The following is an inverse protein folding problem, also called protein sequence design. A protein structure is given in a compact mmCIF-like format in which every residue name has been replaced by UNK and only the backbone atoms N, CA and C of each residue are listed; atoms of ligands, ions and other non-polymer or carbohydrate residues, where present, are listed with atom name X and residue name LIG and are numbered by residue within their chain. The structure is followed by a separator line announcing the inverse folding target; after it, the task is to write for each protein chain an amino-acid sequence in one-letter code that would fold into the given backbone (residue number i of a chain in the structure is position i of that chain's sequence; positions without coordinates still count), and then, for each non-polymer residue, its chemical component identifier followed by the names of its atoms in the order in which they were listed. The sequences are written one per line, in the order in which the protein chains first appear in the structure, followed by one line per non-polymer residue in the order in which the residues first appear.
data_IF_519383732948
#
_entry.id   IF_519383732948
#
_cell.length_a   1.000
_cell.length_b   1.000
_cell.length_c   1.000
_cell.angle_alpha   90.00
_cell.angle_beta   90.00
_cell.angle_gamma   90.00
#
_symmetry.space_group_name_H-M   'P 1'
#
loop_
_entity.id
_entity.type
_entity.pdbx_description
1 polymer ?
#
# COMPACT_ATOMS: atom_id res chain seq x y z
N UNK A 1 24.77 -4.61 -8.38
CA UNK A 1 24.43 -4.92 -7.15
C UNK A 1 24.76 -4.64 -5.66
N UNK A 2 24.08 -3.98 -4.91
CA UNK A 2 24.75 -3.79 -3.29
C UNK A 2 24.31 -5.32 -3.12
N UNK A 3 25.68 -5.93 -2.88
CA UNK A 3 25.70 -7.30 -1.96
C UNK A 3 24.20 -7.27 -0.65
N UNK A 4 23.10 -8.29 -0.33
CA UNK A 4 22.21 -7.99 0.87
C UNK A 4 23.25 -7.90 2.10
N UNK A 5 24.26 -8.68 1.97
CA UNK A 5 25.16 -8.73 3.49
C UNK A 5 25.66 -7.14 3.71
N UNK A 6 26.13 -6.38 2.57
CA UNK A 6 26.77 -5.38 3.08
C UNK A 6 24.93 -4.09 3.48
N UNK A 7 23.78 -4.23 2.96
CA UNK A 7 22.52 -3.64 3.44
C UNK A 7 22.92 -3.95 4.71
N UNK A 8 22.64 -5.65 5.30
CA UNK A 8 22.28 -6.10 6.21
C UNK A 8 22.82 -5.06 7.69
N UNK A 9 24.36 -5.15 7.07
CA UNK A 9 25.52 -4.22 8.27
C UNK A 9 25.20 -3.11 8.55
N UNK A 10 24.70 -1.92 7.32
CA UNK A 10 24.25 -0.96 7.11
C UNK A 10 23.16 -0.81 8.63
N UNK A 11 21.85 -1.52 7.91
CA UNK A 11 20.64 -1.54 9.03
C UNK A 11 21.13 -2.02 10.37
N UNK A 12 22.31 -2.67 10.75
CA UNK A 12 22.25 -3.06 12.33
C UNK A 12 23.01 -1.97 12.52
N UNK A 13 24.11 -1.28 11.84
CA UNK A 13 24.62 -0.30 12.07
C UNK A 13 23.61 1.20 12.70
N UNK A 14 22.61 1.01 12.30
CA UNK A 14 21.41 2.29 12.28
C UNK A 14 21.10 1.78 13.79
N UNK A 15 20.48 0.14 14.04
CA UNK A 15 20.08 0.12 15.15
C UNK A 15 21.01 0.09 16.19
N UNK A 16 22.07 -0.16 16.00
CA UNK A 16 22.80 -0.25 17.32
C UNK A 16 22.84 1.27 17.58
N UNK A 17 22.78 2.13 16.48
CA UNK A 17 23.08 3.82 16.77
C UNK A 17 22.53 4.28 17.68
N UNK A 18 20.78 3.70 17.71
CA UNK A 18 19.84 3.89 18.17
C UNK A 18 20.56 3.61 19.94
N UNK A 19 20.47 2.63 19.92
CA UNK A 19 20.70 2.31 21.52
C UNK A 19 21.98 2.69 22.09
N UNK A 20 23.35 3.06 21.21
CA UNK A 20 24.66 3.84 21.74
C UNK A 20 23.85 5.42 21.93
N UNK A 21 22.74 5.73 21.23
CA UNK A 21 22.34 7.22 21.59
C UNK A 21 21.39 7.36 23.05
N UNK A 22 20.96 5.75 23.24
CA UNK A 22 20.01 6.28 24.08
C UNK A 22 21.10 5.72 25.86
N UNK A 23 22.36 4.77 25.35
CA UNK A 23 23.25 4.65 26.60
C UNK A 23 24.25 6.05 26.79
N UNK A 24 24.57 6.39 25.93
CA UNK A 24 24.98 8.18 25.60
C UNK A 24 24.35 9.05 26.66
N UNK A 25 23.03 8.68 26.68
CA UNK A 25 21.99 9.94 27.59
C UNK A 25 22.29 9.35 28.55
N UNK A 26 22.04 8.49 28.98
CA UNK A 26 21.69 7.29 30.58
C UNK A 26 23.67 7.87 31.16
N UNK A 27 25.06 7.93 30.63
CA UNK A 27 25.58 8.20 31.05
C UNK A 27 25.91 9.38 31.36
N UNK A 28 25.50 10.28 30.79
CA UNK A 28 25.44 11.88 30.70
C UNK A 28 24.34 12.20 32.52
N UNK A 29 23.47 11.35 32.46
CA UNK A 29 22.47 11.53 33.40
C UNK A 29 21.33 11.91 33.01
N UNK A 30 20.95 12.31 31.36
CA UNK A 30 20.18 12.81 30.83
C UNK A 30 18.48 11.73 30.82
N UNK A 31 17.12 12.20 30.78
CA UNK A 31 16.57 11.59 30.46
C UNK A 31 16.56 10.54 29.08
N UNK A 32 16.78 9.19 29.00
CA UNK A 32 16.78 8.59 27.78
C UNK A 32 15.13 9.03 26.89
N UNK A 33 15.72 9.39 25.75
CA UNK A 33 14.72 9.69 24.72
C UNK A 33 15.13 9.04 23.41
N UNK A 34 13.60 8.98 22.54
CA UNK A 34 13.97 8.47 21.00
C UNK A 34 13.16 9.59 19.99
N UNK A 35 13.90 10.27 19.43
CA UNK A 35 13.34 10.82 18.62
C UNK A 35 12.70 10.36 17.87
N UNK A 36 10.95 10.35 17.14
CA UNK A 36 10.51 9.82 16.15
C UNK A 36 9.64 10.81 15.53
N UNK A 37 9.83 10.42 13.73
CA UNK A 37 8.90 11.68 12.91
C UNK A 37 7.65 11.53 13.36
N UNK A 38 6.70 12.66 13.45
CA UNK A 38 5.33 12.46 13.32
C UNK A 38 4.76 11.90 12.36
N UNK A 39 3.49 10.93 12.37
CA UNK A 39 3.33 10.02 11.08
C UNK A 39 1.66 10.50 11.29
N UNK A 40 1.46 11.72 11.03
CA UNK A 40 -0.15 12.16 10.86
C UNK A 40 -0.61 13.49 10.11
N UNK A 41 -1.76 13.49 9.46
CA UNK A 41 -2.32 14.57 8.65
C UNK A 41 -1.50 15.76 9.13
N UNK A 42 -1.47 16.22 10.23
CA UNK A 42 -0.79 17.62 10.62
C UNK A 42 0.91 17.93 10.17
N UNK A 43 1.68 16.72 9.74
CA UNK A 43 2.28 16.40 8.99
C UNK A 43 3.47 15.87 8.03
N UNK A 44 2.33 15.93 7.22
CA UNK A 44 2.61 15.78 5.82
C UNK A 44 2.06 17.03 4.71
N UNK A 45 2.91 16.62 3.91
CA UNK A 45 2.53 18.01 2.59
C UNK A 45 2.39 16.82 1.72
N UNK A 46 1.37 17.52 0.19
CA UNK A 46 1.96 16.82 -1.20
C UNK A 46 2.78 17.63 -1.89
N UNK A 47 4.41 16.88 -2.42
CA UNK A 47 4.86 17.28 -3.35
C UNK A 47 4.08 17.50 -4.58
N UNK A 48 4.41 18.83 -5.39
CA UNK A 48 4.28 19.10 -6.58
C UNK A 48 4.75 17.78 -7.68
N UNK A 49 6.56 17.87 -7.23
CA UNK A 49 7.42 17.75 -8.21
C UNK A 49 7.78 16.04 -8.46
N UNK A 50 6.83 15.30 -7.16
CA UNK A 50 7.36 14.23 -6.99
C UNK A 50 5.86 13.57 -7.33
N UNK A 51 4.51 14.45 -7.16
CA UNK A 51 3.13 14.21 -7.12
C UNK A 51 2.94 13.15 -6.15
N UNK A 52 3.45 13.35 -4.86
CA UNK A 52 3.49 12.02 -3.97
C UNK A 52 3.14 13.26 -2.61
N UNK A 53 2.63 12.36 -1.78
CA UNK A 53 2.33 12.69 -0.08
C UNK A 53 3.51 12.81 0.65
N UNK A 54 4.67 13.41 1.68
CA UNK A 54 5.62 13.13 1.89
C UNK A 54 5.42 13.61 3.27
N UNK A 55 6.50 13.23 4.19
CA UNK A 55 6.33 13.46 5.38
C UNK A 55 7.33 14.84 5.49
N UNK A 56 6.44 15.11 6.58
CA UNK A 56 6.76 16.56 7.10
C UNK A 56 8.35 16.34 8.18
N UNK A 57 8.74 17.77 9.00
CA UNK A 57 9.61 17.50 9.53
C UNK A 57 9.62 17.74 11.31
N UNK A 58 8.21 17.15 11.34
CA UNK A 58 7.77 17.73 12.93
C UNK A 58 8.11 16.05 13.40
N UNK A 59 8.84 15.90 14.53
CA UNK A 59 9.17 14.96 15.44
C UNK A 59 8.71 15.32 17.05
N UNK A 60 8.66 13.76 17.62
CA UNK A 60 7.83 13.76 19.04
C UNK A 60 8.98 12.50 19.43
N UNK A 61 9.66 13.42 20.96
CA UNK A 61 10.51 12.58 21.77
C UNK A 61 9.50 11.54 22.74
N UNK A 62 10.43 10.32 22.47
CA UNK A 62 9.97 9.10 23.44
C UNK A 62 10.69 9.36 24.48
N UNK A 63 10.04 9.59 25.91
CA UNK A 63 11.12 9.83 27.13
C UNK A 63 10.82 8.32 27.93
N UNK A 64 11.85 7.92 28.30
CA UNK A 64 11.71 6.76 29.37
C UNK A 64 11.05 7.23 30.68
N UNK A 65 11.88 8.31 31.52
CA UNK A 65 10.92 8.92 32.63
C UNK A 65 9.74 9.50 32.47
N UNK A 66 9.18 9.62 31.56
CA UNK A 66 7.52 10.40 31.04
C UNK A 66 6.72 8.84 30.95
N UNK A 67 5.78 9.26 32.16
CA UNK A 67 4.98 7.86 32.48
C UNK A 67 4.07 7.53 31.45
N UNK A 68 3.20 8.29 30.35
CA UNK A 68 3.07 8.60 29.28
C UNK A 68 3.47 7.33 28.07
N UNK A 69 5.02 8.38 27.86
CA UNK A 69 5.97 7.38 27.12
C UNK A 69 6.49 6.10 27.86
N UNK A 70 6.95 5.98 28.88
CA UNK A 70 7.80 5.20 29.29
C UNK A 70 7.37 3.54 28.68
N UNK A 71 5.91 3.09 28.44
CA UNK A 71 5.71 1.55 28.14
C UNK A 71 6.37 1.71 26.24
N UNK A 72 5.70 2.78 25.59
CA UNK A 72 6.11 2.71 24.37
C UNK A 72 7.65 2.83 24.40
N UNK A 73 8.30 3.34 24.85
CA UNK A 73 9.93 3.84 24.70
C UNK A 73 10.59 2.24 25.16
N UNK A 74 9.89 1.22 26.20
CA UNK A 74 10.57 0.16 25.71
C UNK A 74 10.25 -0.86 24.80
N UNK A 75 8.87 -0.55 24.36
CA UNK A 75 8.72 -1.84 23.39
C UNK A 75 9.22 -1.11 22.25
N UNK A 76 9.65 0.16 21.68
CA UNK A 76 10.58 0.76 20.86
C UNK A 76 11.60 -0.04 20.91
N UNK A 77 12.41 -0.44 22.02
CA UNK A 77 13.95 -0.59 21.92
C UNK A 77 14.15 -1.86 22.16
N UNK A 78 12.89 -2.84 22.47
CA UNK A 78 12.49 -4.42 22.70
C UNK A 78 12.28 -4.30 20.71
N UNK A 79 11.30 -3.82 20.34
CA UNK A 79 11.53 -4.31 18.68
C UNK A 79 12.55 -4.00 18.08
N UNK A 80 13.59 -3.03 18.16
CA UNK A 80 14.71 -2.50 17.56
C UNK A 80 15.81 -3.93 18.07
N UNK A 81 15.49 -4.08 19.11
CA UNK A 81 16.70 -5.55 19.58
C UNK A 81 16.61 -7.13 18.65
N UNK A 82 14.57 -6.56 18.66
CA UNK A 82 14.43 -8.25 18.14
C UNK A 82 15.04 -8.67 16.69
N UNK A 83 14.46 -6.70 15.83
CA UNK A 83 15.20 -7.08 14.09
C UNK A 83 16.20 -7.23 14.22
N UNK A 84 16.84 -7.08 15.17
CA UNK A 84 18.83 -6.98 15.26
C UNK A 84 18.90 -8.68 15.24
N UNK A 85 18.35 -9.25 15.80
CA UNK A 85 18.46 -10.60 16.34
C UNK A 85 18.20 -11.51 15.33
N UNK A 86 17.15 -11.05 14.50
CA UNK A 86 16.47 -11.70 13.46
C UNK A 86 17.23 -11.41 11.85
N UNK A 87 17.95 -10.39 11.71
CA UNK A 87 18.65 -10.09 10.53
C UNK A 87 20.21 -10.78 10.81
N UNK A 88 20.71 -10.81 12.38
CA UNK A 88 21.93 -11.55 12.69
C UNK A 88 21.55 -13.38 12.43
N UNK A 89 20.77 -13.73 12.28
CA UNK A 89 19.88 -15.03 12.49
C UNK A 89 19.98 -15.16 10.86
N UNK A 90 19.90 -13.87 9.50
CA UNK A 90 19.74 -14.21 8.21
C UNK A 90 18.53 -14.80 7.79
N UNK A 91 17.33 -14.89 8.77
CA UNK A 91 15.94 -14.88 8.97
C UNK A 91 15.17 -13.90 8.03
N UNK A 92 14.13 -14.33 8.24
CA UNK A 92 12.50 -13.43 8.04
C UNK A 92 11.50 -13.75 8.78
N UNK A 93 10.82 -12.92 9.42
CA UNK A 93 10.10 -13.17 10.11
C UNK A 93 8.79 -12.19 9.54
N UNK A 94 7.26 -12.55 9.75
CA UNK A 94 6.32 -12.24 9.97
C UNK A 94 5.84 -11.18 11.13
N UNK A 95 5.56 -9.87 10.53
CA UNK A 95 5.34 -8.70 11.83
C UNK A 95 4.66 -9.73 13.16
N UNK A 96 3.53 -10.75 12.64
CA UNK A 96 2.90 -11.75 13.84
C UNK A 96 3.77 -12.44 14.30
N UNK A 97 5.09 -12.83 13.79
CA UNK A 97 6.07 -14.01 14.45
C UNK A 97 7.11 -13.03 15.84
N UNK A 98 7.17 -11.78 14.90
CA UNK A 98 7.87 -10.31 15.72
C UNK A 98 7.20 -10.28 17.01
N UNK A 99 5.61 -10.14 16.97
CA UNK A 99 5.30 -10.09 18.17
C UNK A 99 5.15 -11.06 19.03
N UNK A 100 4.82 -12.51 18.66
CA UNK A 100 4.74 -13.23 19.47
C UNK A 100 6.00 -13.21 20.50
N UNK A 101 7.48 -13.01 19.40
CA UNK A 101 8.48 -13.45 20.13
C UNK A 101 8.75 -12.15 21.27
N UNK A 102 8.06 -10.95 21.11
CA UNK A 102 8.15 -9.80 22.07
C UNK A 102 6.97 -9.80 23.73
N UNK A 103 6.05 -10.90 22.97
CA UNK A 103 5.45 -10.56 24.21
C UNK A 103 5.46 -11.77 25.37
N UNK A 104 5.86 -11.29 26.39
CA UNK A 104 6.29 -12.16 27.34
C UNK A 104 5.74 -10.75 28.80
N UNK A 105 5.28 -11.87 30.35
CA UNK A 105 5.15 -11.22 31.23
C UNK A 105 6.25 -10.46 31.32
N UNK A 106 6.80 -9.04 32.13
CA UNK A 106 7.56 -8.15 32.46
C UNK A 106 7.83 -8.77 34.10
N UNK A 107 8.91 -9.01 34.52
CA UNK A 107 9.47 -9.93 36.01
C UNK A 107 8.74 -8.57 36.89
N UNK A 108 8.23 -9.27 38.04
CA UNK A 108 8.00 -9.21 39.31
C UNK A 108 6.33 -8.00 39.02
N UNK A 109 6.05 -8.11 37.61
CA UNK A 109 4.74 -7.78 37.61
C UNK A 109 3.54 -8.40 36.63
N UNK A 110 2.23 -8.14 36.91
CA UNK A 110 1.10 -9.00 35.69
C UNK A 110 1.02 -8.82 34.73
N UNK A 111 1.85 -7.64 33.76
CA UNK A 111 1.63 -7.04 32.63
C UNK A 111 2.56 -7.75 31.93
N UNK A 112 1.84 -7.20 30.43
CA UNK A 112 3.03 -7.92 29.27
C UNK A 112 3.68 -6.80 28.65
N UNK A 113 4.75 -7.22 28.12
CA UNK A 113 5.42 -6.18 27.19
C UNK A 113 4.45 -6.04 26.14
N UNK A 114 3.72 -6.56 25.42
CA UNK A 114 2.38 -6.14 24.61
C UNK A 114 1.62 -6.88 24.85
N UNK A 115 0.23 -6.42 24.50
CA UNK A 115 -1.44 -7.13 24.70
C UNK A 115 -1.63 -7.13 23.52
N UNK A 116 -1.75 -6.90 22.62
CA UNK A 116 -2.27 -7.10 20.89
C UNK A 116 -0.89 -6.68 19.95
N UNK A 117 -1.13 -7.36 18.82
CA UNK A 117 -0.23 -7.00 17.98
C UNK A 117 -0.38 -5.20 17.10
N UNK A 118 -1.62 -4.31 17.19
CA UNK A 118 -1.70 -3.48 17.44
C UNK A 118 -0.85 -2.62 18.08
N UNK A 119 -0.43 -2.90 19.23
CA UNK A 119 0.70 -2.32 19.90
C UNK A 119 1.90 -2.14 19.26
N UNK A 120 2.18 -3.34 18.51
CA UNK A 120 3.54 -3.67 17.89
C UNK A 120 4.33 -2.89 16.38
N UNK A 121 2.57 -2.87 15.51
CA UNK A 121 2.63 -2.49 14.04
C UNK A 121 3.38 -1.14 14.04
N UNK A 122 2.68 0.09 14.62
CA UNK A 122 3.10 1.27 14.23
C UNK A 122 4.63 1.39 14.92
N UNK A 123 4.79 0.36 16.10
CA UNK A 123 6.47 0.86 16.27
C UNK A 123 7.47 0.61 15.21
N UNK A 124 7.14 -0.37 14.66
CA UNK A 124 8.00 -0.83 13.28
C UNK A 124 8.12 0.31 12.61
N UNK A 125 6.45 1.04 12.25
CA UNK A 125 6.86 2.04 10.94
C UNK A 125 7.57 3.04 12.03
N UNK A 126 7.24 3.26 12.79
CA UNK A 126 8.17 4.12 13.51
C UNK A 126 9.66 4.03 13.31
N UNK A 127 9.75 3.08 13.66
CA UNK A 127 11.20 2.36 12.99
C UNK A 127 11.89 2.84 12.17
N UNK A 128 11.04 2.40 10.86
CA UNK A 128 11.31 2.73 9.59
C UNK A 128 11.66 4.14 9.07
N UNK A 129 10.51 4.88 9.49
CA UNK A 129 10.49 6.24 9.19
C UNK A 129 12.15 6.95 10.19
N UNK A 130 12.44 6.78 11.14
CA UNK A 130 12.83 7.19 11.86
C UNK A 130 14.69 6.65 11.94
N UNK A 131 14.79 5.71 11.14
CA UNK A 131 15.80 5.24 10.39
C UNK A 131 16.26 4.87 8.83
N UNK A 132 14.99 5.54 8.18
CA UNK A 132 15.09 5.96 6.68
C UNK A 132 14.96 4.43 6.01
N UNK A 133 14.19 3.44 6.61
CA UNK A 133 14.62 1.88 5.87
C UNK A 133 12.60 1.75 6.27
N UNK A 134 12.97 0.55 5.09
CA UNK A 134 11.59 -0.23 4.85
C UNK A 134 11.59 -1.46 5.57
N UNK A 135 10.30 -2.22 5.96
CA UNK A 135 9.98 -3.06 6.04
C UNK A 135 10.73 -4.47 5.54
N UNK A 136 10.84 -4.46 5.03
CA UNK A 136 11.79 -5.59 3.76
C UNK A 136 13.29 -5.73 4.35
N UNK A 137 13.82 -4.36 4.36
CA UNK A 137 15.14 -4.23 4.99
C UNK A 137 15.35 -4.30 6.55
N UNK A 138 14.33 -4.17 6.98
CA UNK A 138 14.33 -4.82 8.60
C UNK A 138 13.98 -6.60 8.59
N UNK A 139 14.07 -7.18 7.77
CA UNK A 139 13.51 -8.56 7.68
C UNK A 139 12.09 -9.14 8.07
N UNK A 140 11.50 -8.13 7.60
CA UNK A 140 9.94 -8.37 8.30
C UNK A 140 8.99 -8.39 7.04
N UNK A 141 8.19 -9.74 7.30
CA UNK A 141 7.55 -9.66 5.93
C UNK A 141 5.94 -9.58 6.59
N UNK A 142 4.79 -9.27 5.61
CA UNK A 142 3.51 -9.07 5.74
C UNK A 142 3.03 -10.61 5.08
N UNK A 143 1.68 -10.82 5.30
CA UNK A 143 1.20 -12.32 4.55
C UNK A 143 1.06 -11.34 3.26
N UNK A 144 1.30 -12.20 1.91
CA UNK A 144 0.58 -11.91 0.66
C UNK A 144 -0.75 -11.61 0.21
N UNK A 145 -1.22 -10.87 -0.40
CA UNK A 145 -2.69 -10.33 -0.51
C UNK A 145 -3.01 -10.15 -1.68
N UNK A 146 -2.37 -10.01 -2.21
CA UNK A 146 -2.84 -9.53 -3.95
C UNK A 146 -2.37 -10.73 -4.58
N UNK A 147 -3.38 -10.60 -5.98
CA UNK A 147 -2.92 -11.52 -6.92
C UNK A 147 -2.80 -11.05 -8.63
N UNK A 148 -1.83 -11.28 -9.17
CA UNK A 148 -1.88 -10.84 -10.82
C UNK A 148 -1.43 -12.40 -11.19
N UNK A 149 -2.15 -11.67 -13.16
CA UNK A 149 -1.83 -12.55 -14.12
C UNK A 149 -1.52 -11.68 -15.12
N UNK A 150 -1.03 -12.35 -16.51
CA UNK A 150 -0.30 -11.59 -17.33
C UNK A 150 0.54 -12.46 -17.91
N UNK A 151 1.07 -11.90 -19.28
CA UNK A 151 2.08 -12.38 -20.09
C UNK A 151 3.59 -11.97 -19.41
N UNK A 152 3.56 -12.46 -18.27
CA UNK A 152 4.94 -11.85 -17.97
C UNK A 152 5.78 -13.23 -17.15
N UNK A 153 7.29 -13.16 -17.31
CA UNK A 153 8.18 -14.23 -16.43
C UNK A 153 8.54 -13.62 -15.48
N UNK A 154 8.70 -14.14 -14.36
CA UNK A 154 9.27 -13.85 -12.63
C UNK A 154 10.41 -14.52 -12.18
N UNK A 155 11.69 -14.22 -12.01
CA UNK A 155 12.29 -15.12 -11.00
C UNK A 155 12.38 -14.52 -9.55
N UNK A 156 12.06 -15.62 -8.72
CA UNK A 156 12.16 -15.91 -7.01
C UNK A 156 13.32 -16.54 -6.63
N UNK A 157 14.27 -15.90 -6.22
CA UNK A 157 15.01 -16.87 -6.18
C UNK A 157 15.88 -17.80 -6.95
N UNK A 158 15.99 -18.96 -7.04
CA UNK A 158 15.87 -19.91 -7.62
C UNK A 158 14.60 -20.34 -8.48
N UNK A 159 13.54 -19.98 -8.45
CA UNK A 159 12.56 -20.28 -9.39
C UNK A 159 11.75 -19.24 -10.32
N UNK A 160 11.18 -20.33 -11.77
CA UNK A 160 10.95 -19.11 -12.54
C UNK A 160 9.97 -19.50 -12.63
N UNK A 161 8.85 -18.32 -12.54
CA UNK A 161 7.53 -18.89 -12.86
C UNK A 161 6.90 -17.63 -14.11
N UNK A 162 6.21 -18.53 -14.44
CA UNK A 162 5.32 -18.33 -15.90
C UNK A 162 3.90 -17.71 -15.46
N UNK A 163 3.72 -16.50 -15.11
CA UNK A 163 2.24 -15.43 -14.47
C UNK A 163 0.93 -15.92 -15.32
N UNK A 164 1.25 -16.52 -16.74
CA UNK A 164 0.56 -16.81 -17.73
C UNK A 164 0.10 -17.98 -17.55
N UNK A 165 0.57 -19.11 -16.97
CA UNK A 165 0.20 -20.21 -16.46
C UNK A 165 -0.16 -20.82 -14.91
N UNK A 166 -0.28 -19.64 -14.33
CA UNK A 166 -0.97 -20.13 -12.96
C UNK A 166 -2.25 -20.36 -12.83
N UNK A 167 -3.10 -20.18 -14.03
CA UNK A 167 -4.64 -20.88 -13.91
C UNK A 167 -5.64 -19.76 -13.26
N UNK A 168 -6.71 -19.87 -13.08
CA UNK A 168 -7.51 -19.21 -12.32
C UNK A 168 -7.68 -18.78 -10.68
N UNK A 169 -6.22 -19.17 -10.32
CA UNK A 169 -5.69 -18.48 -9.04
C UNK A 169 -4.79 -17.46 -9.29
N UNK A 170 -4.19 -17.20 -10.31
CA UNK A 170 -3.12 -16.48 -10.83
C UNK A 170 -1.75 -16.63 -9.67
N UNK A 171 -0.85 -15.49 -9.79
CA UNK A 171 0.66 -15.89 -8.84
C UNK A 171 0.05 -14.62 -7.63
N UNK A 172 0.52 -15.41 -6.60
CA UNK A 172 0.42 -14.28 -5.04
C UNK A 172 1.23 -13.05 -5.16
N UNK A 173 1.48 -12.00 -4.71
CA UNK A 173 2.27 -11.25 -5.21
C UNK A 173 2.95 -10.93 -3.66
N UNK A 174 4.19 -11.63 -3.29
CA UNK A 174 5.17 -11.16 -1.81
C UNK A 174 5.34 -10.14 -1.46
N UNK A 175 5.19 -10.05 -0.16
CA UNK A 175 5.04 -8.77 0.47
C UNK A 175 6.57 -7.90 0.12
N UNK A 176 7.96 -8.42 0.26
CA UNK A 176 9.03 -8.47 -0.69
C UNK A 176 8.82 -8.30 -1.90
N UNK A 177 9.03 -7.53 -2.44
CA UNK A 177 9.43 -7.67 -3.96
C UNK A 177 10.22 -6.70 -5.00
N UNK A 178 11.38 -6.50 -3.95
CA UNK A 178 12.24 -5.44 -3.96
C UNK A 178 13.41 -6.46 -5.17
N UNK A 179 14.62 -5.69 -6.75
CA UNK A 179 14.70 -6.34 -7.89
C UNK A 179 15.80 -7.78 -7.61
N UNK A 180 16.66 -7.59 -6.30
CA UNK A 180 17.34 -8.68 -5.46
C UNK A 180 16.40 -9.80 -4.98
N UNK A 181 15.14 -9.69 -4.96
CA UNK A 181 14.52 -10.72 -4.83
C UNK A 181 13.88 -11.28 -6.00
N UNK A 182 12.83 -10.26 -6.72
CA UNK A 182 11.75 -10.63 -7.99
C UNK A 182 12.32 -9.91 -8.70
N UNK A 183 13.01 -10.94 -9.93
CA UNK A 183 13.52 -10.28 -11.02
C UNK A 183 12.23 -10.31 -12.16
N UNK A 184 11.77 -9.28 -13.00
CA UNK A 184 10.83 -9.71 -14.30
C UNK A 184 12.16 -10.02 -15.39
N UNK A 185 11.66 -11.62 -15.72
CA UNK A 185 12.81 -12.10 -16.65
C UNK A 185 12.30 -11.54 -18.11
N UNK A 186 10.50 -11.28 -18.50
CA UNK A 186 9.99 -11.48 -19.65
C UNK A 186 8.81 -11.06 -19.18
N UNK A 187 8.31 -9.32 -20.12
CA UNK A 187 7.23 -8.88 -19.84
C UNK A 187 6.52 -8.58 -21.23
N UNK A 188 5.73 -8.66 -21.39
CA UNK A 188 4.54 -8.61 -22.84
C UNK A 188 3.39 -7.90 -22.35
N UNK A 189 3.37 -6.56 -22.13
CA UNK A 189 2.30 -5.96 -22.11
C UNK A 189 2.28 -4.49 -22.41
N UNK A 190 0.96 -3.88 -22.80
CA UNK A 190 0.98 -2.21 -23.11
C UNK A 190 0.53 -1.68 -22.12
N UNK A 191 -0.12 -2.40 -21.15
CA UNK A 191 -0.83 -1.03 -19.46
C UNK A 191 -0.98 -2.56 -18.64
N UNK A 192 -0.57 -1.92 -17.20
CA UNK A 192 -1.13 -1.98 -15.79
C UNK A 192 -3.15 -2.50 -15.88
N UNK A 193 -3.55 -3.19 -15.82
CA UNK A 193 -4.74 -2.82 -15.15
C UNK A 193 -4.94 -3.37 -13.63
N UNK A 194 -4.72 -2.32 -12.42
CA UNK A 194 -5.18 -3.09 -11.16
C UNK A 194 -7.06 -2.69 -10.80
N UNK A 195 -7.36 -3.84 -10.26
CA UNK A 195 -8.72 -3.78 -10.04
C UNK A 195 -9.08 -4.09 -8.67
N UNK A 196 -9.92 -3.62 -8.09
CA UNK A 196 -9.75 -3.43 -6.67
C UNK A 196 -10.56 -4.30 -5.67
N UNK A 197 -11.47 -5.18 -6.60
CA UNK A 197 -11.83 -6.46 -6.05
C UNK A 197 -11.75 -7.61 -6.37
N UNK A 198 -11.19 -8.58 -5.38
CA UNK A 198 -11.38 -10.10 -6.13
C UNK A 198 -12.11 -10.56 -6.94
N UNK A 199 -13.48 -10.57 -7.07
CA UNK A 199 -14.58 -11.19 -7.36
C UNK A 199 -14.40 -10.42 -9.44
N UNK A 200 -14.26 -9.52 -9.28
CA UNK A 200 -14.62 -8.90 -10.56
C UNK A 200 -12.93 -8.99 -11.13
N UNK A 201 -11.48 -9.44 -10.68
CA UNK A 201 -10.23 -9.24 -10.87
C UNK A 201 -10.89 -10.99 -11.50
N UNK A 202 -11.17 -12.06 -10.51
CA UNK A 202 -11.15 -13.41 -10.97
C UNK A 202 -12.15 -13.56 -12.65
N UNK A 203 -13.24 -12.60 -12.88
CA UNK A 203 -14.33 -12.54 -13.92
C UNK A 203 -12.98 -12.00 -15.00
N UNK A 204 -12.04 -11.26 -14.74
CA UNK A 204 -11.27 -10.28 -15.79
C UNK A 204 -10.40 -11.82 -16.16
N UNK A 205 -9.60 -12.81 -15.31
CA UNK A 205 -8.95 -14.06 -15.19
C UNK A 205 -8.99 -14.50 -16.36
N UNK A 206 -10.82 -15.18 -15.70
CA UNK A 206 -12.03 -16.47 -16.34
C UNK A 206 -11.73 -16.05 -17.99
N UNK A 207 -12.17 -14.43 -18.52
CA UNK A 207 -11.90 -14.04 -19.83
C UNK A 207 -11.53 -13.84 -20.19
N UNK A 208 -10.41 -14.32 -19.94
CA UNK A 208 -8.43 -14.14 -20.41
C UNK A 208 -8.64 -12.79 -20.97
N UNK A 209 -8.80 -11.84 -20.23
CA UNK A 209 -8.76 -10.35 -20.69
C UNK A 209 -7.30 -9.64 -20.94
N UNK A 210 -6.79 -10.25 -20.15
CA UNK A 210 -5.06 -10.14 -20.10
C UNK A 210 -4.37 -10.17 -21.46
N UNK A 211 -4.99 -11.68 -22.26
CA UNK A 211 -4.04 -11.82 -23.45
C UNK A 211 -5.25 -11.00 -24.63
N UNK A 212 -6.18 -11.34 -24.13
CA UNK A 212 -7.01 -10.77 -25.39
C UNK A 212 -6.65 -9.05 -25.47
N UNK A 213 -6.00 -8.38 -24.75
CA UNK A 213 -5.89 -7.13 -24.49
C UNK A 213 -4.48 -6.82 -23.83
N UNK A 214 -3.58 -7.55 -24.29
CA UNK A 214 -1.89 -7.61 -24.24
C UNK A 214 -1.43 -6.86 -22.59
N UNK A 215 -2.40 -7.24 -21.58
CA UNK A 215 -2.11 -6.49 -19.92
C UNK A 215 -1.41 -7.53 -19.42
N UNK A 216 -1.35 -6.46 -17.86
CA UNK A 216 -1.38 -7.33 -16.67
C UNK A 216 -2.43 -6.95 -16.00
N UNK A 217 -3.07 -8.18 -15.28
CA UNK A 217 -4.24 -7.76 -14.23
C UNK A 217 -3.68 -7.70 -12.99
N UNK A 218 -3.86 -6.70 -11.95
CA UNK A 218 -4.05 -7.48 -10.51
C UNK A 218 -4.83 -6.61 -9.56
N UNK A 219 -4.97 -7.56 -8.09
CA UNK A 219 -5.74 -6.88 -7.27
C UNK A 219 -5.22 -6.86 -5.95
N UNK A 220 -5.57 -5.71 -5.26
CA UNK A 220 -4.67 -6.19 -3.60
C UNK A 220 -5.91 -6.56 -3.13
N UNK A 221 -7.58 -6.97 -3.42
CA UNK A 221 -8.44 -7.51 -2.90
C UNK A 221 -9.03 -6.20 -2.02
N UNK A 222 -9.09 -5.32 -2.63
CA UNK A 222 -9.28 -3.89 -1.43
C UNK A 222 -8.35 -3.05 -1.64
N UNK A 223 -7.49 -2.74 -0.60
CA UNK A 223 -6.94 -1.87 -0.13
C UNK A 223 -5.73 -2.69 -0.56
N UNK A 224 -5.08 -2.20 -1.55
CA UNK A 224 -3.52 -2.85 -1.37
C UNK A 224 -2.46 -2.77 -0.67
N UNK A 225 -2.13 -3.37 -0.49
CA UNK A 225 -0.79 -3.73 0.54
C UNK A 225 0.30 -3.14 -0.19
N UNK A 226 1.59 -3.36 0.45
CA UNK A 226 2.92 -2.49 0.28
C UNK A 226 3.65 -3.35 -0.78
N UNK A 227 3.36 -4.70 -0.63
CA UNK A 227 4.09 -5.74 -1.64
C UNK A 227 3.56 -4.98 -3.04
N UNK A 228 2.04 -5.20 -3.11
CA UNK A 228 0.93 -5.10 -4.75
C UNK A 228 1.96 -3.86 -5.08
N UNK A 229 1.28 -2.49 -4.01
CA UNK A 229 1.94 -1.01 -4.67
C UNK A 229 3.43 -1.15 -5.30
N UNK A 230 4.22 -1.79 -4.58
CA UNK A 230 5.69 -1.77 -5.24
C UNK A 230 5.84 -2.61 -5.91
N UNK A 231 4.85 -3.46 -6.42
CA UNK A 231 4.90 -3.92 -7.40
C UNK A 231 4.75 -3.54 -9.01
N UNK A 232 3.46 -2.58 -8.61
CA UNK A 232 2.66 -1.73 -9.84
C UNK A 232 3.71 -1.11 -9.64
N UNK A 233 4.49 -0.10 -8.90
CA UNK A 233 5.23 0.95 -8.79
C UNK A 233 6.50 0.32 -9.70
N UNK A 234 7.01 -0.91 -9.55
CA UNK A 234 8.60 -1.24 -10.42
C UNK A 234 7.60 -1.46 -12.05
N UNK A 235 6.43 -1.79 -12.25
CA UNK A 235 6.30 -2.29 -13.40
C UNK A 235 6.31 -0.66 -14.18
N UNK A 236 6.00 0.19 -13.32
CA UNK A 236 5.45 1.37 -14.09
C UNK A 236 6.99 2.19 -14.12
N UNK A 237 7.85 2.11 -13.24
CA UNK A 237 8.73 2.89 -13.11
C UNK A 237 9.90 2.26 -14.51
N UNK A 238 10.51 1.04 -14.29
CA UNK A 238 11.34 -0.19 -14.83
C UNK A 238 10.95 -0.47 -16.41
N UNK A 239 9.53 -0.65 -16.63
CA UNK A 239 9.10 -1.15 -17.70
C UNK A 239 8.30 0.09 -18.03
N UNK A 240 7.94 1.10 -17.73
CA UNK A 240 7.53 2.21 -18.67
C UNK A 240 6.03 1.81 -18.77
N UNK A 241 4.92 1.16 -18.35
CA UNK A 241 3.82 1.06 -18.42
C UNK A 241 2.83 1.68 -17.89
N UNK A 242 1.36 1.88 -18.59
CA UNK A 242 0.65 2.77 -18.04
C UNK A 242 0.07 2.09 -17.19
N UNK A 243 -0.37 2.84 -15.84
CA UNK A 243 -1.38 2.02 -14.91
C UNK A 243 -2.58 2.77 -14.88
N UNK A 244 -3.64 1.86 -15.05
CA UNK A 244 -5.03 2.21 -15.19
C UNK A 244 -5.35 1.02 -13.77
N UNK A 245 -6.41 2.17 -12.71
CA UNK A 245 -6.70 1.76 -11.64
C UNK A 245 -8.83 1.83 -12.23
N UNK A 246 -9.29 0.45 -11.87
CA UNK A 246 -10.60 0.33 -12.03
C UNK A 246 -11.21 -0.60 -10.58
N UNK A 247 -11.66 0.35 -9.85
CA UNK A 247 -12.58 0.81 -8.56
C UNK A 247 -13.73 1.07 -8.55
N UNK A 248 -14.42 1.01 -7.57
CA UNK A 248 -15.94 1.34 -7.02
C UNK A 248 -16.47 2.65 -7.44
N UNK A 249 -17.41 3.17 -7.79
CA UNK A 249 -17.75 4.47 -8.15
C UNK A 249 -18.16 4.96 -6.25
N UNK A 250 -17.70 4.72 -5.79
CA UNK A 250 -17.88 5.50 -4.18
C UNK A 250 -16.09 6.06 -3.65
N UNK A 251 -16.92 6.74 -2.30
CA UNK A 251 -15.65 7.39 -2.02
C UNK A 251 -14.54 6.26 -0.95
N UNK A 252 -14.85 5.05 -0.85
CA UNK A 252 -13.59 4.78 -0.35
C UNK A 252 -12.84 3.98 -1.86
N UNK A 253 -13.42 3.43 -2.68
CA UNK A 253 -12.59 3.15 -3.80
C UNK A 253 -11.62 4.46 -4.36
N UNK A 254 -12.40 5.34 -3.95
CA UNK A 254 -11.54 6.36 -4.72
C UNK A 254 -10.15 6.95 -4.02
N UNK A 255 -10.39 6.63 -1.93
CA UNK A 255 -9.42 6.76 -1.47
C UNK A 255 -8.27 5.93 -1.84
N UNK A 256 -8.83 4.11 -2.43
CA UNK A 256 -7.97 3.41 -2.29
C UNK A 256 -7.35 3.56 -3.93
N UNK A 257 -7.67 4.41 -4.65
CA UNK A 257 -6.95 5.07 -5.87
C UNK A 257 -6.08 5.85 -5.19
N UNK A 258 -6.06 6.68 -4.75
CA UNK A 258 -5.97 7.55 -4.26
C UNK A 258 -3.92 6.97 -3.46
N UNK A 259 -4.27 6.33 -2.53
CA UNK A 259 -2.76 5.71 -2.03
C UNK A 259 -2.24 5.11 -2.80
N UNK A 260 -2.47 4.40 -4.26
CA UNK A 260 -1.75 4.02 -5.37
C UNK A 260 -1.33 4.87 -5.83
N UNK A 261 -1.86 6.10 -6.06
CA UNK A 261 -1.19 7.30 -7.24
C UNK A 261 -0.13 8.00 -6.01
N UNK A 262 -0.92 8.54 -5.10
CA UNK A 262 -0.39 9.56 -4.22
C UNK A 262 0.76 9.10 -2.95
N UNK A 263 0.11 8.00 -2.14
CA UNK A 263 0.43 7.30 -1.23
C UNK A 263 -0.39 7.73 -0.21
N UNK A 264 0.16 6.92 0.62
CA UNK A 264 -0.86 6.97 2.56
C UNK A 264 0.13 7.86 3.29
N UNK A 265 -0.97 8.83 3.93
CA UNK A 265 -0.61 9.24 5.70
C UNK A 265 0.34 8.78 6.04
N UNK A 266 0.12 7.06 6.63
CA UNK A 266 1.08 6.63 7.55
C UNK A 266 2.43 6.05 7.04
N UNK A 267 2.15 5.94 5.56
CA UNK A 267 3.24 5.64 4.90
C UNK A 267 4.22 6.42 4.51
N UNK A 268 3.71 7.46 4.26
CA UNK A 268 4.78 9.13 3.79
C UNK A 268 6.23 9.23 3.84
N UNK A 269 6.55 8.42 4.92
CA UNK A 269 8.37 8.41 4.38
C UNK A 269 8.80 7.40 3.29
N UNK A 270 7.94 6.57 3.02
CA UNK A 270 8.46 6.09 2.13
C UNK A 270 7.48 5.88 0.54
N UNK A 271 7.22 6.86 0.36
CA UNK A 271 5.92 6.78 -1.21
C UNK A 271 6.88 7.22 -2.27
N UNK A 272 8.03 7.62 -2.17
CA UNK A 272 8.91 7.35 -3.38
C UNK A 272 8.98 5.96 -3.93
N UNK A 273 9.15 4.70 -3.12
CA UNK A 273 9.39 3.63 -3.54
C UNK A 273 7.85 2.68 -3.79
N UNK A 274 6.57 3.73 -2.91
CA UNK A 274 5.51 2.88 -3.21
C UNK A 274 4.36 3.80 -3.63
N UNK A 275 4.25 4.79 -3.83
CA UNK A 275 3.03 5.21 -4.71
C UNK A 275 3.81 5.36 -6.55
N UNK A 276 2.49 5.50 -7.35
CA UNK A 276 2.51 5.34 -9.07
C UNK A 276 1.52 6.56 -9.35
N UNK A 277 2.29 7.87 -9.68
CA UNK A 277 1.99 9.02 -9.55
C UNK A 277 1.10 9.34 -10.92
N UNK A 278 1.13 8.14 -11.81
CA UNK A 278 0.60 8.38 -13.50
C UNK A 278 -0.47 7.55 -13.33
N UNK A 279 -0.53 6.71 -12.43
CA UNK A 279 -1.87 6.02 -12.63
C UNK A 279 -3.17 6.84 -12.94
N UNK A 280 -3.81 6.67 -13.82
CA UNK A 280 -4.73 6.99 -14.45
C UNK A 280 -6.11 6.20 -13.47
N UNK A 281 -7.46 6.97 -13.25
CA UNK A 281 -8.45 6.28 -12.55
C UNK A 281 -9.55 6.09 -13.55
N UNK A 282 -9.60 4.92 -14.46
CA UNK A 282 -10.70 4.40 -15.37
C UNK A 282 -11.84 4.31 -15.22
N UNK A 283 -12.44 3.54 -13.85
CA UNK A 283 -13.95 3.89 -13.37
C UNK A 283 -14.01 2.65 -12.11
N UNK A 284 -15.20 2.89 -11.59
CA UNK A 284 -16.38 3.55 -12.30
C UNK A 284 -16.31 4.66 -11.82
N UNK A 285 -17.34 5.66 -12.56
CA UNK A 285 -17.90 6.91 -12.10
C UNK A 285 -19.36 6.93 -11.84
N UNK A 286 -19.60 8.13 -11.64
CA UNK A 286 -21.25 8.26 -11.25
C UNK A 286 -21.63 8.74 -12.74
N UNK A 287 -21.11 9.53 -13.59
CA UNK A 287 -21.30 10.05 -14.77
C UNK A 287 -21.47 8.54 -15.99
N UNK A 288 -20.64 7.76 -15.26
CA UNK A 288 -20.86 6.12 -16.20
C UNK A 288 -22.19 5.52 -16.22
N UNK A 289 -22.93 5.94 -15.12
CA UNK A 289 -24.74 5.77 -15.23
C UNK A 289 -25.13 5.67 -16.25
N UNK A 290 -25.13 7.28 -16.41
CA UNK A 290 -26.15 7.88 -17.62
C UNK A 290 -25.41 7.24 -18.62
N UNK A 291 -23.95 7.09 -19.32
CA UNK A 291 -23.12 6.85 -20.18
C UNK A 291 -23.16 5.59 -21.10
N UNK A 292 -23.47 5.07 -19.90
CA UNK A 292 -24.13 3.23 -20.39
C UNK A 292 -25.06 2.75 -20.08
N UNK A 293 -25.76 3.83 -19.62
CA UNK A 293 -27.65 3.35 -19.42
C UNK A 293 -27.71 2.14 -18.35
N UNK A 294 -26.68 2.66 -17.21
CA UNK A 294 -26.73 1.60 -16.32
C UNK A 294 -28.22 1.74 -15.26
N UNK A 295 -29.01 0.65 -14.98
CA UNK A 295 -30.42 1.01 -14.56
C UNK A 295 -29.62 1.39 -12.61
N UNK A 296 -31.18 2.29 -12.58
CA UNK A 296 -30.62 3.05 -11.12
C UNK A 296 -31.17 1.71 -10.52
N UNK A 297 -31.54 0.69 -10.09
CA UNK A 297 -31.93 0.13 -8.76
C UNK A 297 -31.12 -0.90 -8.45
N UNK A 298 -29.53 -0.84 -8.96
CA UNK A 298 -27.95 -0.84 -9.13
C UNK A 298 -27.11 -0.09 -8.41
N UNK A 299 -27.82 1.03 -8.36
CA UNK A 299 -27.21 2.08 -7.48
C UNK A 299 -27.42 1.97 -5.90
N UNK A 300 -26.44 2.32 -5.20
CA UNK A 300 -26.89 1.98 -3.82
C UNK A 300 -27.21 3.66 -3.01
N UNK A 301 -27.83 4.46 -2.08
CA UNK A 301 -27.59 5.65 -1.88
C UNK A 301 -26.10 5.88 -0.51
N UNK A 302 -25.71 7.25 -0.54
CA UNK A 302 -24.57 7.49 0.07
C UNK A 302 -25.30 7.84 1.29
N UNK A 303 -24.19 6.64 2.33
CA UNK A 303 -24.57 6.83 4.28
C UNK A 303 -23.87 7.67 4.31
N UNK A 304 -23.62 8.00 5.94
CA UNK A 304 -23.25 9.19 6.27
C UNK A 304 -21.69 9.30 6.30
N UNK A 305 -21.27 8.06 6.53
CA UNK A 305 -19.44 7.81 6.24
C UNK A 305 -19.23 7.93 5.16
N UNK A 306 -20.10 7.61 4.29
CA UNK A 306 -19.37 8.34 2.38
C UNK A 306 -19.75 9.81 2.51
N UNK A 307 -20.75 10.21 3.38
CA UNK A 307 -20.67 11.57 2.95
C UNK A 307 -19.35 12.47 3.62
N UNK A 308 -19.19 11.64 4.76
CA UNK A 308 -17.93 12.55 5.55
C UNK A 308 -16.52 11.92 4.39
N UNK A 309 -16.42 11.30 4.20
CA UNK A 309 -15.02 10.32 3.39
C UNK A 309 -14.52 11.63 1.73
N UNK A 310 -16.05 11.69 1.58
CA UNK A 310 -16.16 12.35 0.15
C UNK A 310 -15.83 13.67 0.55
N UNK A 311 -16.31 14.82 1.87
CA UNK A 311 -16.15 16.14 2.03
C UNK A 311 -14.63 15.76 2.22
N UNK A 312 -13.60 14.54 3.12
CA UNK A 312 -12.60 14.62 3.39
C UNK A 312 -11.51 14.57 2.11
N UNK A 313 -12.50 13.86 0.72
CA UNK A 313 -11.31 13.67 0.05
C UNK A 313 -11.27 14.77 -1.31
N UNK A 314 -13.00 15.78 -1.37
CA UNK A 314 -12.02 17.00 -1.62
C UNK A 314 -11.70 18.30 -1.69
N UNK A 315 -11.14 17.67 0.21
CA UNK A 315 -10.23 19.18 0.45
C UNK A 315 -8.83 18.78 0.60
N UNK A 316 -8.45 17.35 -0.29
CA UNK A 316 -7.01 17.13 -0.58
C UNK A 316 -6.56 17.56 -1.56
N UNK A 317 -4.97 18.17 -1.40
CA UNK A 317 -4.79 18.72 -2.44
C UNK A 317 -4.36 18.10 -3.88
N UNK A 318 -4.62 16.19 -3.63
CA UNK A 318 -4.53 15.92 -5.06
C UNK A 318 -5.67 15.22 -5.64
N UNK A 319 -6.86 15.76 -4.89
CA UNK A 319 -8.29 15.44 -5.89
C UNK A 319 -8.79 17.17 -5.91
N UNK A 320 -7.74 18.34 -6.32
CA UNK A 320 -8.29 19.04 -6.38
C UNK A 320 -8.63 19.66 -8.25
N UNK A 321 -7.95 19.02 -8.84
CA UNK A 321 -8.17 18.86 -10.66
C UNK A 321 -9.67 18.76 -10.67
N UNK A 322 -10.10 19.93 -11.64
CA UNK A 322 -11.69 20.23 -11.72
C UNK A 322 -12.47 18.49 -11.94
N UNK A 323 -12.02 17.60 -13.00
CA UNK A 323 -12.85 16.24 -13.19
C UNK A 323 -13.19 15.80 -11.74
N UNK A 324 -12.32 15.38 -10.85
CA UNK A 324 -12.36 14.82 -9.66
C UNK A 324 -13.51 15.85 -8.82
N UNK A 325 -13.30 17.26 -8.67
CA UNK A 325 -14.32 17.86 -7.78
C UNK A 325 -15.81 17.88 -8.41
N UNK A 326 -15.91 18.12 -9.91
CA UNK A 326 -17.01 17.78 -10.55
C UNK A 326 -17.80 16.61 -10.25
N UNK A 327 -16.57 15.11 -10.23
CA UNK A 327 -16.91 13.96 -10.10
C UNK A 327 -17.78 13.95 -8.34
N UNK A 328 -17.44 14.61 -7.57
CA UNK A 328 -17.53 14.59 -6.42
C UNK A 328 -18.81 15.68 -5.51
N UNK A 329 -19.24 16.37 -6.87
CA UNK A 329 -20.08 17.26 -6.71
C UNK A 329 -21.33 16.27 -7.22
N UNK A 330 -21.37 15.57 -8.80
CA UNK A 330 -22.16 14.97 -9.75
C UNK A 330 -22.60 13.59 -8.30
N UNK A 331 -21.48 13.11 -7.68
CA UNK A 331 -21.73 11.91 -6.58
C UNK A 331 -22.87 12.61 -5.55
N UNK A 332 -22.33 13.55 -5.26
CA UNK A 332 -23.03 14.31 -3.76
C UNK A 332 -24.76 14.82 -4.16
N UNK A 333 -24.98 15.17 -5.33
CA UNK A 333 -25.89 16.02 -6.09
C UNK A 333 -26.92 14.37 -5.95
N UNK A 334 -26.66 13.54 -7.21
CA UNK A 334 -26.79 12.51 -7.26
C UNK A 334 -27.52 11.64 -6.08
N UNK A 335 -26.91 11.34 -5.00
CA UNK A 335 -26.66 10.97 -3.79
C UNK A 335 -26.44 9.52 -4.32
N UNK A 336 -25.59 8.69 -5.03
CA UNK A 336 -25.62 7.26 -5.18
C UNK A 336 -23.94 6.98 -5.07
N UNK A 337 -23.65 5.70 -4.83
CA UNK A 337 -22.44 5.10 -5.32
C UNK A 337 -22.92 3.83 -6.20
N UNK A 338 -22.10 3.34 -6.39
CA UNK A 338 -21.66 1.46 -7.11
C UNK A 338 -20.73 1.28 -7.67
N UNK A 339 -20.98 0.00 -6.89
CA UNK A 339 -19.75 -1.44 -6.86
C UNK A 339 -19.96 -1.83 -8.48
N UNK A 340 -18.30 -2.03 -8.51
CA UNK A 340 -18.04 -2.50 -9.69
C UNK A 340 -19.25 -3.73 -10.62
N UNK A 341 -19.87 -4.82 -9.50
CA UNK A 341 -20.16 -5.72 -9.72
C UNK A 341 -21.79 -5.60 -10.31
N UNK A 342 -22.30 -4.12 -10.50
CA UNK A 342 -23.62 -3.74 -10.22
C UNK A 342 -23.84 -3.86 -12.31
N UNK A 343 -22.26 -3.64 -12.86
CA UNK A 343 -22.47 -3.75 -13.99
C UNK A 343 -22.46 -4.87 -14.75
N UNK A 344 -23.05 -6.23 -13.78
CA UNK A 344 -23.22 -7.07 -14.48
C UNK A 344 -24.51 -7.33 -14.69
N UNK A 345 -25.83 -6.63 -14.41
CA UNK A 345 -26.90 -6.37 -14.74
C UNK A 345 -26.94 -5.84 -16.01
N UNK A 346 -25.80 -5.44 -16.92
CA UNK A 346 -25.65 -5.23 -18.30
C UNK A 346 -25.25 -6.32 -19.00
N UNK A 347 -25.12 -7.54 -18.35
CA UNK A 347 -24.68 -8.69 -18.74
C UNK A 347 -22.99 -9.24 -18.31
N UNK A 348 -23.10 -10.61 -17.72
CA UNK A 348 -21.83 -10.64 -17.02
C UNK A 348 -20.72 -10.44 -17.45
N UNK A 349 -20.40 -10.45 -18.61
CA UNK A 349 -18.87 -9.70 -19.89
C UNK A 349 -19.15 -8.50 -20.12
N UNK A 350 -20.28 -7.33 -19.74
CA UNK A 350 -20.43 -6.37 -19.79
C UNK A 350 -18.93 -5.37 -19.78
N UNK A 351 -18.69 -5.45 -18.50
CA UNK A 351 -17.47 -5.05 -18.10
C UNK A 351 -16.47 -5.76 -18.97
N UNK A 352 -16.22 -6.47 -19.61
CA UNK A 352 -14.99 -7.18 -20.02
C UNK A 352 -15.25 -7.13 -21.71
N UNK A 353 -16.08 -7.25 -21.83
CA UNK A 353 -16.39 -6.73 -23.37
C UNK A 353 -17.03 -5.40 -23.83
N UNK A 354 -17.83 -4.34 -23.12
CA UNK A 354 -18.02 -3.27 -23.32
C UNK A 354 -17.28 -2.00 -22.52
N UNK A 355 -17.51 -2.30 -21.31
CA UNK A 355 -17.14 -1.00 -20.63
C UNK A 355 -15.97 -0.69 -20.60
N UNK A 356 -15.13 -1.37 -20.16
CA UNK A 356 -13.39 -1.42 -20.03
C UNK A 356 -12.85 -0.78 -21.57
N UNK A 357 -13.08 -1.75 -22.54
CA UNK A 357 -12.57 -1.66 -23.93
C UNK A 357 -12.59 0.19 -24.36
N UNK A 358 -14.36 0.25 -24.13
CA UNK A 358 -14.81 1.07 -24.48
C UNK A 358 -13.97 2.80 -23.54
N UNK A 359 -14.14 2.56 -22.52
CA UNK A 359 -13.22 3.40 -21.63
C UNK A 359 -11.87 3.76 -21.98
N UNK A 360 -10.96 2.77 -22.47
CA UNK A 360 -9.74 2.48 -22.56
C UNK A 360 -9.58 3.37 -24.38
N UNK A 361 -10.54 3.20 -25.17
CA UNK A 361 -10.75 3.74 -26.61
C UNK A 361 -11.02 4.99 -26.64
N UNK A 362 -11.87 5.53 -25.56
CA UNK A 362 -12.04 6.76 -25.42
C UNK A 362 -11.16 7.52 -24.90
N UNK A 363 -10.51 7.17 -23.89
CA UNK A 363 -8.95 7.46 -22.97
C UNK A 363 -10.34 8.41 -22.40
N UNK A 364 -11.49 8.00 -21.42
CA UNK A 364 -12.25 8.27 -20.46
C UNK A 364 -11.66 8.04 -18.90
N UNK A 365 -10.73 9.28 -18.71
CA UNK A 365 -9.68 8.56 -17.31
C UNK A 365 -10.31 9.32 -16.79
N UNK A 366 -10.07 9.51 -15.26
CA UNK A 366 -9.87 10.83 -14.15
C UNK A 366 -8.66 10.95 -14.33
N UNK A 367 -7.79 12.37 -13.66
CA UNK A 367 -6.09 12.13 -13.59
C UNK A 367 -5.88 11.86 -12.45
#
# INVERSE_FOLDING_TARGET
MVDTKTKDKEVIKKLEGLGTQILGQINKGDNPSVELPVRSLGNIYFDPKSRTIKLGDKTSDRQFMNIAHTRKFMQTVLVANEIKKVIHQNATVSIRDLYYALKHTIEGTQENTFEDQGESDPLIEDLEASLNLLREELHLAASAKGIIAGNMVVQDGNDVIDLARMGSGGWSVPSNVEEDRIEIKKLKADYVLFIEKDAVWRRFNEDKFWEKNNCIIITGRGQAARGERRFVQRLSREHKLPIYALMDADPWGMYIYSVIKQGSISLSYSEEKLATPDTKYIGLTVGDVEKFKIPKEVTIKLNQLDLKRLDELKNYEWFKHKKWQDEFALMKEKNIKMELEALSKKGIRFITETYLPQKIKDEDFLP
#
